data_IF_091756615104
#
_entry.id   IF_091756615104
#
_cell.length_a   1.000
_cell.length_b   1.000
_cell.length_c   1.000
_cell.angle_alpha   90.00
_cell.angle_beta   90.00
_cell.angle_gamma   90.00
#
_symmetry.space_group_name_H-M   'P 1'
#
loop_
_entity.id
_entity.type
_entity.pdbx_description
1 polymer ?
#
# COMPACT_ATOMS: atom_id res chain seq x y z
N UNK A 1 23.87 -26.78 -60.66
CA UNK A 1 22.98 -27.27 -59.57
C UNK A 1 23.23 -26.98 -58.38
N UNK A 2 22.40 -26.23 -57.69
CA UNK A 2 22.71 -25.46 -56.12
C UNK A 2 21.48 -25.67 -55.46
N UNK A 3 21.64 -26.76 -54.67
CA UNK A 3 20.76 -26.44 -53.91
C UNK A 3 20.98 -25.48 -51.59
N UNK A 4 20.23 -24.11 -52.11
CA UNK A 4 20.14 -23.49 -50.70
C UNK A 4 19.33 -24.49 -49.42
N UNK A 5 20.48 -23.77 -48.58
CA UNK A 5 19.45 -24.54 -46.91
C UNK A 5 18.89 -23.24 -46.73
N UNK A 6 17.83 -22.87 -46.36
CA UNK A 6 17.29 -21.67 -45.45
C UNK A 6 16.66 -22.79 -44.52
N UNK A 7 17.23 -22.35 -43.42
CA UNK A 7 16.66 -22.77 -42.20
C UNK A 7 16.96 -22.33 -40.83
N UNK A 8 16.16 -21.41 -39.67
CA UNK A 8 16.20 -21.18 -38.71
C UNK A 8 16.76 -19.74 -38.59
N UNK A 9 15.75 -18.73 -38.57
CA UNK A 9 15.76 -17.98 -37.56
C UNK A 9 14.49 -17.51 -37.17
N UNK A 10 14.08 -18.24 -35.92
CA UNK A 10 12.42 -17.94 -35.31
C UNK A 10 12.92 -18.72 -33.91
N UNK A 11 13.50 -18.24 -32.96
CA UNK A 11 13.57 -18.40 -31.61
C UNK A 11 14.63 -17.56 -30.25
N UNK A 12 14.15 -16.47 -30.58
CA UNK A 12 14.95 -15.64 -29.65
C UNK A 12 14.37 -14.25 -28.87
N UNK A 13 13.05 -14.04 -29.34
CA UNK A 13 12.63 -13.23 -28.85
C UNK A 13 11.54 -13.07 -27.98
N UNK A 14 11.47 -14.66 -27.13
CA UNK A 14 10.18 -14.52 -26.20
C UNK A 14 11.33 -14.44 -24.33
N UNK A 15 12.50 -14.66 -24.68
CA UNK A 15 13.22 -14.72 -23.10
C UNK A 15 13.36 -13.20 -22.85
N UNK A 16 13.83 -12.18 -23.31
CA UNK A 16 14.03 -11.07 -23.20
C UNK A 16 13.35 -10.38 -22.32
N UNK A 17 11.74 -10.10 -22.61
CA UNK A 17 9.95 -9.81 -21.64
C UNK A 17 9.82 -10.12 -20.35
N UNK A 18 10.33 -11.66 -20.23
CA UNK A 18 10.06 -12.45 -19.00
C UNK A 18 11.43 -11.53 -17.81
N UNK A 19 12.31 -11.49 -18.06
CA UNK A 19 13.37 -11.19 -17.29
C UNK A 19 13.75 -9.86 -17.14
N UNK A 20 12.96 -9.07 -17.69
CA UNK A 20 13.30 -7.32 -17.50
C UNK A 20 11.72 -7.14 -16.76
N UNK A 21 10.55 -7.71 -16.61
CA UNK A 21 9.49 -7.85 -15.70
C UNK A 21 10.15 -7.74 -14.15
N UNK A 22 10.96 -9.35 -14.23
CA UNK A 22 11.28 -10.16 -12.77
C UNK A 22 12.25 -8.98 -12.35
N UNK A 23 13.76 -8.39 -13.09
CA UNK A 23 14.35 -6.95 -12.66
C UNK A 23 13.48 -5.86 -12.36
N UNK A 24 12.49 -5.79 -12.89
CA UNK A 24 12.29 -4.79 -12.07
C UNK A 24 11.06 -4.55 -11.20
N UNK A 25 10.67 -5.93 -11.07
CA UNK A 25 9.79 -6.06 -10.05
C UNK A 25 10.96 -6.43 -8.43
N UNK A 26 11.80 -7.04 -8.67
CA UNK A 26 12.84 -7.20 -7.20
C UNK A 26 13.56 -6.36 -7.26
N UNK A 27 14.00 -5.15 -8.38
CA UNK A 27 14.32 -3.56 -8.10
C UNK A 27 13.65 -2.92 -7.08
N UNK A 28 12.45 -2.54 -7.69
CA UNK A 28 10.97 -2.03 -6.72
C UNK A 28 10.78 -2.85 -5.28
N UNK A 29 10.94 -4.05 -4.85
CA UNK A 29 10.82 -4.39 -3.85
C UNK A 29 11.84 -4.64 -2.61
N UNK A 30 13.11 -4.23 -3.47
CA UNK A 30 14.56 -3.61 -2.43
C UNK A 30 14.35 -2.86 -2.11
N UNK A 31 14.10 -1.56 -3.56
CA UNK A 31 13.77 -0.26 -2.67
C UNK A 31 12.88 0.15 -1.80
N UNK A 32 11.51 -0.54 -1.89
CA UNK A 32 10.38 -0.70 -0.40
C UNK A 32 10.76 -0.91 0.81
N UNK A 33 11.43 -2.10 0.85
CA UNK A 33 11.80 -2.98 2.01
C UNK A 33 13.21 -2.19 2.66
N UNK A 34 13.88 -1.40 1.40
CA UNK A 34 15.06 -0.66 2.52
C UNK A 34 14.31 0.79 2.55
N UNK A 35 13.47 1.09 2.22
CA UNK A 35 13.22 2.53 3.00
C UNK A 35 12.35 1.97 3.91
N UNK A 36 11.38 1.01 4.12
CA UNK A 36 11.36 0.82 5.48
C UNK A 36 12.46 0.63 6.30
N UNK A 37 13.65 -0.27 6.16
CA UNK A 37 14.60 -0.62 6.61
C UNK A 37 15.25 0.99 7.43
N UNK A 38 15.66 1.84 6.24
CA UNK A 38 15.86 3.93 6.89
C UNK A 38 15.07 3.93 7.91
N UNK A 39 13.84 3.81 7.77
CA UNK A 39 12.37 4.65 7.87
C UNK A 39 12.78 4.07 9.82
N UNK A 40 13.00 2.98 10.05
CA UNK A 40 12.99 2.90 11.08
C UNK A 40 14.62 2.48 11.85
N UNK A 41 15.84 2.71 11.35
CA UNK A 41 17.09 2.87 11.67
C UNK A 41 16.74 4.61 11.87
N UNK A 42 16.07 5.75 11.61
CA UNK A 42 15.83 6.76 11.57
C UNK A 42 14.66 6.91 13.00
N UNK A 43 14.81 6.18 13.71
CA UNK A 43 13.54 5.95 14.63
C UNK A 43 12.25 5.85 14.35
N UNK A 44 12.07 5.67 13.42
CA UNK A 44 10.38 5.43 13.06
C UNK A 44 10.07 4.30 13.63
N UNK A 45 8.77 3.72 14.47
CA UNK A 45 8.25 2.47 15.26
C UNK A 45 7.26 2.01 14.20
N UNK A 46 7.64 0.77 14.60
CA UNK A 46 6.78 -0.23 13.65
C UNK A 46 6.23 -0.62 14.95
N UNK A 47 4.21 -0.70 14.57
CA UNK A 47 3.32 -1.45 15.32
C UNK A 47 3.10 -2.34 14.06
N UNK A 48 2.65 -3.57 14.51
CA UNK A 48 2.49 -4.87 14.19
C UNK A 48 0.75 -5.20 14.80
N UNK A 49 0.57 -6.38 13.90
CA UNK A 49 -0.87 -6.75 13.82
C UNK A 49 -2.08 -5.83 14.40
N UNK A 50 -1.62 -4.20 14.20
CA UNK A 50 -3.05 -3.70 14.63
C UNK A 50 -4.33 -4.05 13.77
N UNK A 51 -5.13 -4.10 14.56
CA UNK A 51 -6.61 -5.24 14.24
C UNK A 51 -7.38 -4.06 13.95
N UNK A 52 -8.14 -4.51 12.43
CA UNK A 52 -9.11 -4.32 11.41
C UNK A 52 -10.33 -4.56 12.00
N UNK A 53 -11.27 -3.55 12.55
CA UNK A 53 -12.83 -3.76 12.87
C UNK A 53 -13.58 -3.20 11.54
N UNK A 54 -13.42 -1.97 11.06
CA UNK A 54 -14.30 -2.00 9.81
C UNK A 54 -13.09 -1.26 9.10
N UNK A 55 -13.83 -0.95 7.56
CA UNK A 55 -13.19 -0.52 6.24
C UNK A 55 -14.40 0.23 5.57
N UNK A 56 -14.04 1.52 5.48
CA UNK A 56 -14.97 2.16 4.11
C UNK A 56 -14.12 2.75 3.32
N UNK A 57 -14.78 3.36 2.31
CA UNK A 57 -13.99 4.37 1.15
C UNK A 57 -15.23 5.04 0.72
N UNK A 58 -14.42 6.84 0.45
CA UNK A 58 -14.75 7.39 0.03
C UNK A 58 -14.23 7.99 -1.40
N UNK A 59 -15.20 8.09 -2.19
CA UNK A 59 -14.81 8.65 -3.39
C UNK A 59 -14.61 10.40 -3.85
N UNK A 60 -13.66 10.65 -3.88
CA UNK A 60 -13.22 12.37 -4.30
C UNK A 60 -12.93 12.42 -5.10
N UNK A 61 -13.01 13.83 -5.46
CA UNK A 61 -12.54 14.27 -7.41
C UNK A 61 -11.43 13.61 -7.77
N UNK A 62 -10.50 13.04 -7.47
CA UNK A 62 -9.05 13.04 -7.94
C UNK A 62 -8.48 11.94 -7.21
N UNK A 63 -8.67 10.59 -6.15
CA UNK A 63 -8.57 9.73 -5.56
C UNK A 63 -9.87 9.16 -4.40
N UNK A 64 -9.48 7.82 -4.47
CA UNK A 64 -10.05 6.96 -3.58
C UNK A 64 -9.93 7.19 -1.95
N UNK A 65 -10.19 7.73 -0.81
CA UNK A 65 -9.83 7.55 0.44
C UNK A 65 -10.64 6.52 0.64
N UNK A 66 -9.67 5.30 1.49
CA UNK A 66 -9.87 4.62 2.85
C UNK A 66 -10.24 5.10 4.39
N UNK A 67 -10.54 4.60 4.69
CA UNK A 67 -10.87 4.74 6.60
C UNK A 67 -10.48 3.41 6.93
N UNK A 68 -9.65 2.69 8.16
CA UNK A 68 -9.92 2.17 8.51
C UNK A 68 -10.09 2.13 10.07
N UNK A 69 -11.07 1.41 10.54
CA UNK A 69 -11.80 1.46 12.34
C UNK A 69 -10.92 0.40 12.69
N UNK A 70 -9.94 1.01 13.83
CA UNK A 70 -8.99 -0.31 14.58
C UNK A 70 -10.02 -0.83 15.94
N UNK A 71 -9.84 -1.60 15.92
CA UNK A 71 -9.99 -2.16 17.45
C UNK A 71 -9.33 -1.85 18.71
N UNK A 72 -8.39 -1.08 18.89
CA UNK A 72 -7.28 -0.36 19.64
C UNK A 72 -6.60 1.07 19.21
N UNK A 73 -6.84 1.69 19.39
CA UNK A 73 -6.72 3.28 19.79
C UNK A 73 -5.14 2.89 19.38
N UNK A 74 -4.68 3.93 18.42
CA UNK A 74 -2.81 3.98 18.19
C UNK A 74 -2.51 5.60 17.93
N UNK A 75 -1.26 6.35 18.32
CA UNK A 75 -0.69 7.52 18.44
C UNK A 75 -1.36 7.93 17.01
N UNK A 76 -1.58 9.28 16.94
CA UNK A 76 -2.03 9.65 15.88
C UNK A 76 -2.57 11.20 15.95
N UNK A 77 -3.03 11.67 15.02
CA UNK A 77 -3.73 13.19 15.45
C UNK A 77 -5.09 13.27 15.57
N UNK A 78 -5.44 14.04 16.69
CA UNK A 78 -7.56 13.71 16.75
C UNK A 78 -7.52 15.59 16.38
N UNK A 79 -8.60 15.94 15.50
CA UNK A 79 -9.09 17.07 15.81
C UNK A 79 -9.62 17.54 17.15
N UNK A 80 -10.22 19.17 17.60
CA UNK A 80 -10.22 19.02 18.86
C UNK A 80 -11.62 19.93 18.65
N UNK A 81 -11.28 21.05 17.60
CA UNK A 81 -12.30 21.72 17.44
C UNK A 81 -12.83 21.65 16.01
N UNK A 82 -13.43 21.14 15.30
CA UNK A 82 -14.39 20.88 14.02
C UNK A 82 -13.19 20.72 13.08
N UNK A 83 -11.88 20.61 13.50
CA UNK A 83 -11.06 20.53 12.06
C UNK A 83 -9.88 21.36 11.91
N UNK A 84 -10.42 22.26 13.13
CA UNK A 84 -9.38 23.68 12.66
C UNK A 84 -8.38 23.97 13.78
N UNK A 85 -8.16 23.16 14.86
CA UNK A 85 -6.90 22.33 15.98
C UNK A 85 -6.67 21.06 15.82
N UNK A 86 -5.09 20.27 15.57
CA UNK A 86 -4.79 19.19 15.54
C UNK A 86 -3.81 18.98 16.97
N UNK A 87 -4.08 17.86 17.47
CA UNK A 87 -3.15 18.17 18.69
C UNK A 87 -2.52 16.45 18.70
N UNK A 88 -1.72 16.17 19.21
CA UNK A 88 -1.10 14.28 19.15
C UNK A 88 -2.16 13.60 19.80
N UNK A 89 -2.72 12.49 19.59
CA UNK A 89 -3.68 11.66 20.69
C UNK A 89 -3.88 10.45 20.05
N UNK A 90 -4.57 9.46 20.80
CA UNK A 90 -5.20 8.63 20.30
C UNK A 90 -6.16 8.20 19.50
N UNK A 91 -5.85 7.70 18.35
CA UNK A 91 -7.28 7.29 17.54
C UNK A 91 -7.52 6.17 16.92
N UNK A 92 -9.08 5.72 16.93
CA UNK A 92 -8.94 4.64 16.20
C UNK A 92 -9.35 4.54 14.90
N UNK A 93 -9.32 5.52 14.17
CA UNK A 93 -9.34 5.71 12.29
C UNK A 93 -8.43 6.29 11.70
N UNK A 94 -7.58 5.14 10.88
CA UNK A 94 -6.60 5.48 9.87
C UNK A 94 -7.18 6.06 8.94
N UNK A 95 -6.52 6.58 8.20
CA UNK A 95 -7.31 7.48 6.70
C UNK A 95 -5.75 7.18 5.47
N UNK A 96 -6.40 6.60 4.10
CA UNK A 96 -4.78 6.69 3.52
C UNK A 96 -5.90 6.94 2.10
N UNK A 97 -4.96 6.68 1.23
CA UNK A 97 -5.64 6.56 -0.17
C UNK A 97 -5.49 5.13 -0.46
N UNK A 98 -6.29 4.76 -1.39
CA UNK A 98 -6.26 3.56 -2.16
C UNK A 98 -5.30 3.07 -3.10
N UNK A 99 -4.50 4.49 -3.19
CA UNK A 99 -3.47 4.39 -4.08
C UNK A 99 -2.13 3.56 -3.30
N UNK A 100 -2.19 4.53 -1.84
CA UNK A 100 -0.91 3.67 -0.78
C UNK A 100 -1.35 2.39 -0.29
N UNK A 101 -2.26 1.80 -0.68
CA UNK A 101 -2.74 0.58 -0.10
C UNK A 101 -2.71 -0.45 -0.81
N UNK A 102 -2.69 -0.06 -2.46
CA UNK A 102 -2.45 -0.83 -4.12
C UNK A 102 -0.59 -1.00 -3.67
N UNK A 103 0.01 -0.23 -3.24
CA UNK A 103 1.50 -0.07 -2.93
C UNK A 103 2.07 -0.73 -2.66
N UNK A 104 1.60 -0.88 -1.11
CA UNK A 104 1.82 -1.88 0.02
C UNK A 104 1.37 -2.88 -0.19
N UNK A 105 0.48 -3.42 -0.88
CA UNK A 105 -0.01 -4.96 -1.57
C UNK A 105 0.76 -5.36 -2.60
N UNK A 106 1.32 -4.71 -3.18
CA UNK A 106 2.31 -4.77 -4.54
C UNK A 106 3.76 -5.62 -4.04
N UNK A 107 3.91 -5.18 -2.77
CA UNK A 107 4.98 -5.33 -2.26
C UNK A 107 4.86 -6.83 -1.25
N UNK A 108 3.35 -7.54 -1.17
CA UNK A 108 3.45 -8.56 -0.54
C UNK A 108 3.23 -9.49 -1.51
N UNK A 109 3.99 -10.71 -1.15
CA UNK A 109 3.95 -12.20 -1.77
C UNK A 109 2.97 -12.60 -1.89
N UNK A 110 1.92 -12.93 -1.04
CA UNK A 110 0.64 -13.25 -0.85
C UNK A 110 -0.60 -12.89 -1.59
N UNK A 111 -0.70 -11.47 -1.04
CA UNK A 111 -1.42 -10.70 -1.87
C UNK A 111 -1.85 -9.77 -3.16
N UNK A 112 -0.36 -9.32 -3.41
CA UNK A 112 0.13 -8.79 -4.61
C UNK A 112 -0.71 -8.91 -5.47
N UNK A 113 -1.25 -9.95 -5.72
CA UNK A 113 -2.15 -10.13 -7.01
C UNK A 113 -3.10 -9.94 -7.32
N UNK A 114 -3.94 -9.52 -6.03
CA UNK A 114 -5.30 -8.33 -5.95
C UNK A 114 -4.99 -6.59 -5.81
N UNK A 115 -3.82 -7.00 -5.77
CA UNK A 115 -3.53 -4.88 -5.85
C UNK A 115 -4.26 -4.14 -6.85
N UNK A 116 -4.11 -3.94 -8.11
CA UNK A 116 -4.91 -3.91 -9.30
C UNK A 116 -6.13 -3.94 -9.43
N UNK A 117 -6.48 -5.41 -8.78
CA UNK A 117 -8.35 -5.54 -9.25
C UNK A 117 -8.84 -4.86 -8.35
N UNK A 118 -8.10 -4.22 -7.05
CA UNK A 118 -8.48 -3.53 -6.08
C UNK A 118 -8.67 -2.00 -6.52
N UNK A 119 -8.07 -1.04 -7.43
CA UNK A 119 -8.40 -0.08 -8.05
C UNK A 119 -9.19 -0.12 -8.99
N UNK A 120 -9.96 -1.00 -9.78
CA UNK A 120 -11.15 -1.13 -10.54
C UNK A 120 -12.57 -1.24 -9.42
N UNK A 121 -12.40 -2.43 -8.38
CA UNK A 121 -13.06 -2.76 -7.28
C UNK A 121 -12.78 -2.18 -5.69
N UNK A 122 -13.40 -1.03 -5.49
CA UNK A 122 -12.51 -0.87 -4.59
C UNK A 122 -13.52 -0.90 -2.92
N UNK A 123 -14.95 -1.49 -3.68
CA UNK A 123 -15.49 -1.92 -2.69
C UNK A 123 -15.36 -3.33 -1.90
N UNK A 124 -14.41 -3.84 -2.74
CA UNK A 124 -14.18 -5.03 -2.17
C UNK A 124 -13.06 -5.15 -1.21
N UNK A 125 -13.17 -3.75 -0.90
CA UNK A 125 -11.87 -3.22 0.85
C UNK A 125 -12.72 -3.97 2.06
N UNK A 126 -13.69 -3.33 2.03
CA UNK A 126 -14.56 -3.79 3.05
C UNK A 126 -15.02 -5.05 3.22
N UNK A 127 -15.08 -6.00 2.24
CA UNK A 127 -15.14 -7.54 2.35
C UNK A 127 -14.10 -8.41 2.69
N UNK A 128 -12.54 -7.86 1.76
CA UNK A 128 -11.41 -8.47 1.75
C UNK A 128 -11.12 -8.34 3.74
N UNK A 129 -10.67 -7.09 3.78
CA UNK A 129 -10.07 -6.39 5.01
C UNK A 129 -10.94 -6.10 6.43
N UNK A 130 -11.88 -6.81 6.60
CA UNK A 130 -12.43 -6.65 7.78
C UNK A 130 -11.92 -7.40 8.46
N UNK A 131 -11.63 -7.52 9.94
CA UNK A 131 -11.58 -8.19 11.16
C UNK A 131 -9.85 -8.96 10.67
N UNK A 132 -9.07 -8.67 9.95
CA UNK A 132 -7.85 -8.48 9.54
C UNK A 132 -7.08 -7.89 9.99
N UNK A 133 -5.49 -7.40 9.89
CA UNK A 133 -4.58 -6.67 10.38
C UNK A 133 -3.97 -5.92 9.90
N UNK A 134 -3.77 -4.80 10.35
CA UNK A 134 -2.32 -3.92 9.24
C UNK A 134 -0.96 -3.93 10.20
N UNK A 135 0.21 -3.30 9.65
CA UNK A 135 1.27 -3.39 9.99
C UNK A 135 1.25 -2.03 9.77
N UNK A 136 1.80 -0.67 10.63
CA UNK A 136 1.93 0.59 10.74
C UNK A 136 3.50 0.58 10.83
N UNK A 137 3.99 2.01 9.83
CA UNK A 137 5.28 2.60 10.30
C UNK A 137 4.61 3.69 10.85
N UNK A 138 4.77 3.97 12.23
CA UNK A 138 4.95 5.33 12.88
C UNK A 138 5.98 6.85 12.59
N UNK A 139 5.89 7.33 11.89
CA UNK A 139 6.94 8.43 11.76
C UNK A 139 6.39 10.11 12.08
N UNK A 140 7.57 10.50 13.11
CA UNK A 140 6.93 11.53 13.44
C UNK A 140 7.62 12.97 12.97
N UNK A 141 6.98 13.79 12.88
CA UNK A 141 7.47 14.99 11.91
C UNK A 141 7.40 15.94 12.52
N UNK A 142 8.23 16.97 12.59
CA UNK A 142 8.29 18.17 14.24
C UNK A 142 8.40 19.18 13.03
N UNK A 143 7.21 20.44 13.75
CA UNK A 143 6.76 21.59 13.13
C UNK A 143 8.08 22.46 12.33
N UNK A 144 7.63 22.57 11.09
CA UNK A 144 8.22 23.27 10.25
C UNK A 144 9.79 22.75 9.64
N UNK A 145 9.94 21.33 10.11
CA UNK A 145 10.75 20.15 8.84
C UNK A 145 9.94 19.95 7.74
N UNK A 146 10.48 19.79 6.61
CA UNK A 146 10.04 19.26 5.09
C UNK A 146 10.23 17.92 5.39
N UNK A 147 8.82 17.66 4.85
CA UNK A 147 8.43 16.25 4.59
C UNK A 147 8.00 15.96 3.15
N UNK A 148 8.42 14.52 3.02
CA UNK A 148 8.22 13.83 1.85
C UNK A 148 7.60 13.00 1.86
N UNK A 149 6.41 12.27 1.19
CA UNK A 149 6.11 11.04 1.54
C UNK A 149 7.49 9.52 0.94
N UNK A 150 8.02 8.79 2.12
CA UNK A 150 9.03 8.22 1.17
C UNK A 150 9.04 7.14 0.61
N UNK A 151 7.63 6.40 0.44
CA UNK A 151 6.72 5.18 -0.11
C UNK A 151 6.39 6.00 -1.75
N UNK A 152 6.59 7.55 -2.18
CA UNK A 152 5.93 7.85 -2.95
C UNK A 152 7.08 7.32 -4.23
N UNK A 153 6.21 7.32 -5.44
CA UNK A 153 7.41 6.83 -6.70
C UNK A 153 7.16 7.63 -7.96
N UNK A 154 6.33 8.67 -7.30
CA UNK A 154 6.38 9.83 -8.32
C UNK A 154 7.38 10.87 -8.08
N UNK A 155 8.03 11.45 -9.59
CA UNK A 155 9.00 12.24 -9.61
C UNK A 155 8.50 13.56 -8.86
N UNK A 156 7.44 13.66 -9.03
CA UNK A 156 7.11 15.26 -8.47
C UNK A 156 6.36 15.02 -6.92
N UNK A 157 6.83 14.57 -6.47
CA UNK A 157 6.56 14.33 -4.68
C UNK A 157 6.41 15.14 -3.92
N UNK A 158 5.49 16.03 -3.49
CA UNK A 158 5.03 17.35 -3.17
C UNK A 158 5.77 17.56 -2.24
N UNK A 159 6.56 18.07 -1.66
CA UNK A 159 7.41 18.55 -0.38
C UNK A 159 6.28 19.33 0.53
N UNK A 160 5.76 18.60 1.62
CA UNK A 160 5.27 19.55 2.80
C UNK A 160 5.92 19.94 3.92
N UNK A 161 5.08 20.95 4.66
CA UNK A 161 5.63 21.66 5.71
C UNK A 161 4.22 21.69 6.85
N UNK A 162 4.47 21.27 7.65
CA UNK A 162 3.38 21.39 8.96
C UNK A 162 3.56 22.09 9.82
N UNK A 163 2.66 23.07 9.85
CA UNK A 163 2.59 24.20 11.69
C UNK A 163 2.72 23.45 12.71
N UNK A 164 2.47 22.42 13.08
CA UNK A 164 2.54 21.87 13.89
C UNK A 164 3.32 20.45 13.85
N UNK A 165 3.23 19.72 14.72
CA UNK A 165 4.05 18.13 15.35
C UNK A 165 3.05 17.53 14.63
N UNK A 166 3.63 16.66 13.76
CA UNK A 166 2.24 14.98 13.53
C UNK A 166 3.11 13.87 13.01
N UNK A 167 2.40 12.80 13.18
CA UNK A 167 2.11 11.54 13.25
C UNK A 167 2.05 10.78 12.21
N UNK A 168 2.59 10.67 10.96
CA UNK A 168 2.52 9.68 9.59
C UNK A 168 2.26 8.24 9.90
N UNK A 169 0.73 7.59 9.97
CA UNK A 169 0.98 6.41 9.72
C UNK A 169 1.33 5.39 8.25
N UNK A 170 2.24 5.42 8.55
CA UNK A 170 2.42 4.31 6.69
C UNK A 170 1.50 2.79 7.24
N UNK A 171 1.24 2.53 6.23
CA UNK A 171 0.70 1.09 6.35
C UNK A 171 1.42 0.63 5.48
N UNK A 172 2.23 -0.55 6.06
CA UNK A 172 3.13 -1.21 5.29
C UNK A 172 3.22 -3.00 5.48
N UNK A 173 2.01 -3.68 5.02
CA UNK A 173 1.49 -4.77 5.06
C UNK A 173 0.08 -5.26 5.66
N UNK A 174 -0.37 -6.09 5.49
CA UNK A 174 -1.52 -6.94 5.48
C UNK A 174 -1.59 -8.03 5.84
N UNK A 175 -2.51 -8.29 6.97
CA UNK A 175 -2.65 -9.77 7.08
C UNK A 175 -4.57 -10.14 7.29
N UNK A 176 -4.59 -10.91 6.07
CA UNK A 176 -6.83 -11.32 5.98
C UNK A 176 -6.81 -12.11 7.35
N UNK A 177 -8.30 -11.80 7.81
CA UNK A 177 -8.68 -12.69 8.63
C UNK A 177 -9.68 -13.76 8.10
N UNK A 178 -9.92 -15.17 8.23
CA UNK A 178 -10.57 -15.76 8.26
C UNK A 178 -11.68 -15.62 7.09
N UNK A 179 -12.19 -14.92 7.13
CA UNK A 179 -13.42 -14.37 6.70
C UNK A 179 -12.72 -13.57 5.26
N UNK A 180 -11.93 -12.79 5.45
CA UNK A 180 -11.27 -11.94 4.42
C UNK A 180 -10.51 -12.92 3.33
N UNK A 181 -10.08 -14.12 4.16
CA UNK A 181 -9.43 -15.24 3.09
C UNK A 181 -10.25 -15.86 2.07
N UNK A 182 -11.50 -16.28 2.64
CA UNK A 182 -12.45 -16.84 1.49
C UNK A 182 -12.73 -15.70 0.61
N UNK A 183 -13.38 -14.52 1.26
CA UNK A 183 -13.18 -13.46 0.39
C UNK A 183 -12.53 -13.10 -0.80
N UNK A 184 -10.98 -13.11 -0.37
CA UNK A 184 -10.32 -12.74 -1.27
C UNK A 184 -10.73 -14.09 -2.10
N UNK A 185 -10.36 -15.69 -2.09
CA UNK A 185 -10.43 -16.63 -3.14
C UNK A 185 -12.02 -16.25 -4.20
N UNK A 186 -12.90 -15.99 -3.72
CA UNK A 186 -14.08 -15.50 -3.82
C UNK A 186 -14.14 -14.24 -5.16
N UNK A 187 -13.00 -13.20 -4.42
CA UNK A 187 -12.63 -12.39 -5.65
C UNK A 187 -11.86 -12.92 -6.31
N UNK A 188 -10.96 -13.47 -6.00
CA UNK A 188 -10.03 -14.24 -7.16
C UNK A 188 -11.08 -15.14 -8.56
N UNK A 189 -11.85 -16.07 -7.54
CA UNK A 189 -12.40 -16.50 -8.92
C UNK A 189 -13.56 -15.90 -9.80
N UNK A 190 -13.69 -14.98 -9.52
CA UNK A 190 -14.72 -13.86 -10.11
C UNK A 190 -13.96 -12.99 -11.17
N UNK A 191 -12.52 -13.06 -10.89
CA UNK A 191 -11.34 -12.11 -11.74
C UNK A 191 -11.07 -13.10 -12.98
N UNK A 192 -11.16 -14.58 -12.39
CA UNK A 192 -10.76 -15.39 -13.50
C UNK A 192 -12.21 -16.10 -14.42
N UNK A 193 -12.93 -15.33 -14.11
CA UNK A 193 -14.22 -15.91 -14.99
C UNK A 193 -15.07 -17.14 -14.40
N UNK A 194 -14.75 -17.58 -12.95
CA UNK A 194 -15.80 -18.42 -12.36
C UNK A 194 -16.54 -18.26 -11.82
#
# INVERSE_FOLDING_TARGET
MAKENAATVEQADVQVENGAENASNEMVNTSYQNCIKKLIAAGCKRINSVRIKNVNFTEKDNYTMVSFTLSNPIRGFVSNDNGITYQEGMTNTLFTSLYAIVGALKEDDELGWMANALLDNPQALNLIFNGGSINILQQEIVAGEQFTNPFSTRNDATVQVYDHDVIINHIIGFKLGKTGEKMAARFADKLMGF
#
